data_IF_661400417282
#
_entry.id   IF_661400417282
#
_cell.length_a   1.000
_cell.length_b   1.000
_cell.length_c   1.000
_cell.angle_alpha   90.00
_cell.angle_beta   90.00
_cell.angle_gamma   90.00
#
_symmetry.space_group_name_H-M   'P 1'
#
loop_
_entity.id
_entity.type
_entity.pdbx_description
1 polymer ?
#
# COMPACT_ATOMS: atom_id res chain seq x y z
N UNK A 1 -11.01 2.39 -9.93
CA UNK A 1 -11.78 2.13 -9.08
C UNK A 1 -12.14 0.50 -8.32
N UNK A 2 -11.58 -0.26 -9.54
CA UNK A 2 -11.88 -1.26 -9.30
C UNK A 2 -11.35 -1.49 -8.13
N UNK A 3 -9.88 -1.48 -7.29
CA UNK A 3 -9.11 -1.54 -6.46
C UNK A 3 -9.94 -1.08 -4.80
N UNK A 4 -11.29 -0.36 -4.85
CA UNK A 4 -11.84 0.21 -3.61
C UNK A 4 -12.68 -0.75 -3.40
N UNK A 5 -13.46 -1.44 -4.31
CA UNK A 5 -14.47 -2.53 -4.18
C UNK A 5 -13.21 -3.48 -3.20
N UNK A 6 -12.14 -3.99 -3.37
CA UNK A 6 -11.71 -5.14 -2.71
C UNK A 6 -11.63 -4.54 -1.44
N UNK A 7 -11.80 -3.36 -0.89
CA UNK A 7 -11.36 -2.93 0.63
C UNK A 7 -12.71 -2.56 1.48
N UNK A 8 -13.57 -3.21 1.04
CA UNK A 8 -15.00 -3.18 1.51
C UNK A 8 -15.12 -4.56 2.00
N UNK A 9 -16.06 -4.80 3.36
CA UNK A 9 -16.02 -5.83 3.62
C UNK A 9 -16.82 -7.07 2.89
N UNK A 10 -17.37 -8.01 3.14
CA UNK A 10 -18.51 -8.87 2.69
C UNK A 10 -19.71 -8.44 2.85
N UNK A 11 -20.60 -8.74 1.99
CA UNK A 11 -22.13 -8.30 2.06
C UNK A 11 -22.97 -8.90 1.46
N UNK A 12 -23.69 -10.23 2.23
CA UNK A 12 -24.25 -11.06 1.68
C UNK A 12 -26.15 -10.18 1.36
N UNK A 13 -26.00 -8.71 1.80
CA UNK A 13 -27.23 -8.85 1.81
C UNK A 13 -28.76 -9.12 2.17
N UNK A 14 -30.08 -8.19 1.76
CA UNK A 14 -31.14 -8.88 2.59
C UNK A 14 -31.83 -10.26 2.30
N UNK A 15 -31.47 -10.73 1.15
CA UNK A 15 -32.32 -11.84 0.33
C UNK A 15 -31.54 -13.25 0.95
N UNK A 16 -32.07 -14.09 1.17
CA UNK A 16 -32.07 -15.12 1.44
C UNK A 16 -31.58 -16.42 0.54
N UNK A 17 -31.26 -16.32 -0.52
CA UNK A 17 -30.41 -17.28 -1.02
C UNK A 17 -29.14 -17.97 -0.95
N UNK A 18 -28.73 -18.63 -0.92
CA UNK A 18 -27.57 -19.39 -0.64
C UNK A 18 -26.27 -19.31 -1.81
N UNK A 19 -26.06 -18.13 -2.63
CA UNK A 19 -24.97 -18.33 -3.79
C UNK A 19 -23.44 -18.26 -3.12
N UNK A 20 -22.58 -19.27 -3.34
CA UNK A 20 -21.13 -19.47 -3.27
C UNK A 20 -20.98 -18.15 -3.85
N UNK A 21 -20.06 -16.90 -3.62
CA UNK A 21 -19.12 -15.91 -4.03
C UNK A 21 -17.78 -16.09 -3.49
N UNK A 22 -17.13 -15.34 -4.32
CA UNK A 22 -15.65 -14.80 -3.67
C UNK A 22 -15.85 -13.40 -3.42
N UNK A 23 -15.07 -13.09 -2.09
CA UNK A 23 -14.46 -11.66 -1.88
C UNK A 23 -13.17 -11.71 -1.67
N UNK A 24 -12.02 -10.52 -1.68
CA UNK A 24 -11.15 -10.13 -0.93
C UNK A 24 -11.45 -10.00 0.40
N UNK A 25 -10.90 -10.82 1.56
CA UNK A 25 -10.57 -10.40 2.67
C UNK A 25 -8.90 -9.24 3.18
N UNK A 26 -9.17 -8.56 3.29
CA UNK A 26 -8.56 -7.73 4.10
C UNK A 26 -7.55 -8.07 4.92
N UNK A 27 -8.20 -8.72 6.04
CA UNK A 27 -7.49 -9.55 6.96
C UNK A 27 -6.05 -10.24 6.51
N UNK A 28 -6.83 -11.39 5.78
CA UNK A 28 -5.83 -12.10 5.29
C UNK A 28 -4.95 -11.80 4.21
N UNK A 29 -5.65 -10.79 3.60
CA UNK A 29 -5.11 -10.23 1.81
C UNK A 29 -5.16 -11.33 1.03
N UNK A 30 -6.03 -12.01 0.74
CA UNK A 30 -6.47 -13.07 0.05
C UNK A 30 -7.62 -13.18 -0.26
N UNK A 31 -8.51 -13.49 -2.04
CA UNK A 31 -9.67 -13.89 -1.84
C UNK A 31 -10.08 -15.45 -1.13
N UNK A 32 -11.66 -15.15 -0.51
CA UNK A 32 -12.26 -16.10 0.31
C UNK A 32 -13.26 -16.44 -0.38
N UNK A 33 -13.78 -17.32 -0.16
CA UNK A 33 -15.67 -17.60 -0.37
C UNK A 33 -16.35 -16.91 0.97
N UNK A 34 -17.73 -16.36 0.53
CA UNK A 34 -18.74 -16.11 1.25
C UNK A 34 -20.05 -16.63 0.52
N UNK A 35 -21.01 -16.33 1.88
CA UNK A 35 -22.60 -16.25 1.07
C UNK A 35 -22.99 -15.55 0.76
N UNK A 36 -23.56 -15.22 -0.76
CA UNK A 36 -24.26 -14.21 -0.84
C UNK A 36 -25.87 -14.43 -0.90
N UNK A 37 -26.58 -13.51 -0.76
CA UNK A 37 -27.75 -13.86 0.01
C UNK A 37 -28.85 -13.64 -1.64
N UNK A 38 -28.09 -13.39 -2.74
CA UNK A 38 -28.71 -13.09 -3.90
C UNK A 38 -29.63 -11.71 -4.38
N UNK A 39 -29.29 -10.85 -3.95
CA UNK A 39 -29.98 -9.41 -4.09
C UNK A 39 -28.99 -8.17 -3.09
N UNK A 40 -28.73 -7.31 -3.81
CA UNK A 40 -28.08 -6.16 -3.19
C UNK A 40 -26.53 -6.64 -2.82
N UNK A 41 -26.10 -6.39 -1.29
CA UNK A 41 -24.58 -6.60 -1.29
C UNK A 41 -23.76 -5.52 -1.85
N UNK A 42 -22.50 -5.20 -2.06
CA UNK A 42 -21.24 -4.44 -2.28
C UNK A 42 -20.21 -5.42 -3.62
N UNK A 43 -19.55 -4.23 -3.93
CA UNK A 43 -18.83 -4.61 -5.31
C UNK A 43 -17.34 -5.78 -4.82
N UNK A 44 -17.58 -5.90 -3.63
CA UNK A 44 -16.55 -6.77 -3.15
C UNK A 44 -17.48 -7.97 -3.42
N UNK A 45 -17.70 -8.41 -4.21
CA UNK A 45 -18.52 -9.97 -4.86
C UNK A 45 -18.28 -10.63 -6.44
N UNK A 46 -17.37 -11.59 -6.38
CA UNK A 46 -16.82 -12.12 -7.50
C UNK A 46 -17.79 -13.05 -7.80
N UNK A 47 -17.64 -13.59 -8.96
CA UNK A 47 -18.10 -14.91 -9.38
C UNK A 47 -17.33 -15.73 -9.06
N UNK A 48 -15.63 -15.63 -9.40
CA UNK A 48 -14.91 -16.86 -9.06
C UNK A 48 -13.80 -16.15 -8.21
N UNK A 49 -12.87 -17.05 -8.27
CA UNK A 49 -11.20 -17.15 -7.56
C UNK A 49 -10.54 -16.41 -8.18
N UNK A 50 -10.79 -16.74 -9.42
CA UNK A 50 -10.04 -15.68 -10.58
C UNK A 50 -10.27 -14.56 -11.01
N UNK A 51 -11.32 -14.14 -10.78
CA UNK A 51 -12.20 -12.83 -10.94
C UNK A 51 -11.67 -12.31 -9.71
N UNK A 52 -11.69 -12.85 -8.42
CA UNK A 52 -11.32 -12.21 -7.58
C UNK A 52 -9.60 -11.60 -7.17
N UNK A 53 -9.04 -12.50 -7.80
CA UNK A 53 -7.91 -12.25 -7.59
C UNK A 53 -7.19 -11.03 -9.03
N UNK A 54 -7.63 -11.19 -9.65
CA UNK A 54 -7.58 -10.31 -11.16
C UNK A 54 -7.72 -9.25 -10.55
N UNK A 55 -8.73 -8.94 -9.79
CA UNK A 55 -9.34 -7.65 -9.53
C UNK A 55 -8.51 -7.18 -8.43
N UNK A 56 -7.94 -7.50 -7.28
CA UNK A 56 -7.53 -7.30 -5.96
C UNK A 56 -6.15 -7.44 -6.06
N UNK A 57 -5.02 -8.55 -6.68
CA UNK A 57 -3.91 -8.95 -6.46
C UNK A 57 -3.14 -7.67 -6.74
N UNK A 58 -3.52 -6.36 -6.69
CA UNK A 58 -2.36 -5.42 -6.88
C UNK A 58 -2.82 -4.45 -5.67
N UNK A 59 -3.60 -4.98 -4.77
CA UNK A 59 -3.42 -4.40 -3.30
C UNK A 59 -1.97 -5.04 -2.39
N UNK A 60 -1.70 -3.91 -2.59
CA UNK A 60 0.25 -3.71 -1.36
C UNK A 60 -0.21 -4.66 -0.29
N UNK A 61 0.70 -5.78 -0.08
CA UNK A 61 0.85 -6.37 0.97
C UNK A 61 1.32 -5.78 2.09
N UNK A 62 0.36 -5.61 2.87
CA UNK A 62 0.27 -4.70 4.30
C UNK A 62 0.25 -5.35 5.59
N UNK A 63 1.72 -5.26 6.32
CA UNK A 63 2.41 -6.10 7.47
C UNK A 63 0.93 -6.86 8.26
N UNK A 64 0.74 -7.78 8.69
CA UNK A 64 -0.37 -8.33 9.75
C UNK A 64 -0.85 -7.54 10.78
N UNK A 65 0.12 -7.09 11.72
CA UNK A 65 0.35 -6.02 12.81
C UNK A 65 -0.60 -4.98 12.47
N UNK A 66 -0.20 -4.55 11.39
CA UNK A 66 -0.85 -3.41 10.54
C UNK A 66 -2.97 -3.51 10.08
N UNK A 67 -3.02 -4.73 10.01
CA UNK A 67 -4.42 -5.30 9.49
C UNK A 67 -5.19 -5.44 10.67
N UNK A 68 -5.05 -5.18 11.63
CA UNK A 68 -6.43 -5.44 13.14
C UNK A 68 -7.11 -4.01 13.19
N UNK A 69 -7.79 -4.15 13.30
CA UNK A 69 -9.21 -2.72 13.72
C UNK A 69 -8.27 -2.38 15.31
N UNK A 70 -8.05 -0.77 14.50
CA UNK A 70 -7.43 0.72 16.11
C UNK A 70 -8.77 -0.02 17.13
N UNK A 71 -7.85 -0.62 18.56
CA UNK A 71 -8.42 -0.83 19.77
C UNK A 71 -8.09 0.03 20.60
N UNK A 72 -8.86 0.71 21.32
CA UNK A 72 -8.72 1.51 22.18
C UNK A 72 -8.65 0.52 23.92
N UNK A 73 -8.88 -0.38 23.74
CA UNK A 73 -8.94 -1.04 24.98
C UNK A 73 -10.34 -0.63 26.20
N UNK A 74 -10.34 -0.72 27.90
CA UNK A 74 -11.09 -1.08 28.98
C UNK A 74 -10.86 0.32 29.21
N UNK A 75 -9.74 0.54 29.15
CA UNK A 75 -9.13 1.85 30.11
C UNK A 75 -9.89 3.18 29.71
N UNK A 76 -9.51 4.45 30.47
CA UNK A 76 -10.20 5.38 30.27
C UNK A 76 -9.31 6.67 30.08
N UNK A 77 -8.19 6.29 29.89
CA UNK A 77 -7.34 7.24 29.54
C UNK A 77 -7.40 8.02 28.25
N UNK A 78 -6.88 9.14 27.98
CA UNK A 78 -6.67 9.76 26.35
C UNK A 78 -5.60 9.98 25.98
N UNK A 79 -5.29 8.69 25.57
CA UNK A 79 -3.57 8.98 24.40
C UNK A 79 -3.74 8.88 23.08
N UNK A 80 -3.76 9.94 22.27
CA UNK A 80 -3.93 9.82 20.91
C UNK A 80 -2.25 9.38 20.51
N UNK A 81 -3.34 8.27 19.44
CA UNK A 81 -1.91 7.48 18.91
C UNK A 81 -2.65 7.10 17.55
N UNK A 82 -2.18 6.44 17.02
CA UNK A 82 -2.02 6.37 15.17
C UNK A 82 -1.93 5.22 14.72
N UNK A 83 -3.21 4.36 14.14
CA UNK A 83 -3.24 3.27 13.86
C UNK A 83 -3.87 3.03 12.56
N UNK A 84 -3.36 1.79 11.44
CA UNK A 84 -3.52 1.87 9.98
C UNK A 84 -4.86 1.32 9.68
N UNK A 85 -5.35 2.39 8.88
CA UNK A 85 -6.75 1.97 8.67
C UNK A 85 -6.43 1.27 7.08
N UNK A 86 -7.22 -0.01 6.63
CA UNK A 86 -6.79 -0.63 5.76
C UNK A 86 -8.05 0.07 4.51
N UNK A 87 -9.21 0.76 5.13
CA UNK A 87 -10.27 0.79 4.11
C UNK A 87 -9.39 2.14 3.17
N UNK A 88 -8.87 3.40 4.55
CA UNK A 88 -8.47 4.10 3.82
C UNK A 88 -6.89 4.02 3.07
N UNK A 89 -6.25 3.25 3.19
CA UNK A 89 -4.83 2.90 3.22
C UNK A 89 -4.39 3.96 3.94
N UNK A 90 -4.50 4.53 5.23
CA UNK A 90 -3.58 5.52 5.81
C UNK A 90 -3.23 5.22 7.35
N UNK A 91 -2.60 5.99 7.90
CA UNK A 91 -2.75 5.63 9.39
C UNK A 91 -3.42 6.75 9.64
N UNK A 92 -4.16 6.69 10.58
CA UNK A 92 -5.18 7.55 11.09
C UNK A 92 -5.06 7.64 12.83
N UNK A 93 -5.83 8.67 13.49
CA UNK A 93 -5.27 9.01 14.80
C UNK A 93 -6.93 7.92 15.49
N UNK A 94 -6.36 7.56 16.74
CA UNK A 94 -7.71 7.20 17.43
C UNK A 94 -6.84 7.43 19.26
N UNK A 95 -8.18 7.01 19.71
CA UNK A 95 -7.76 7.01 21.26
C UNK A 95 -7.48 6.18 21.74
N UNK A 96 -6.26 5.88 22.29
CA UNK A 96 -6.47 4.64 23.57
C UNK A 96 -6.33 4.99 24.81
N UNK A 97 -7.00 3.94 25.39
CA UNK A 97 -7.29 4.04 26.97
C UNK A 97 -6.00 3.78 27.71
N UNK A 98 -5.22 3.33 27.21
CA UNK A 98 -4.16 3.05 27.70
C UNK A 98 -3.46 1.96 28.31
N UNK A 99 -4.50 0.50 28.25
CA UNK A 99 -4.79 -0.68 28.70
C UNK A 99 -5.23 -1.74 27.80
N UNK A 100 -4.80 -3.17 27.50
CA UNK A 100 -5.01 -3.95 26.53
C UNK A 100 -5.05 -3.20 24.79
N UNK A 101 -5.94 -3.44 24.36
CA UNK A 101 -5.59 -3.47 22.88
C UNK A 101 -4.95 -3.89 21.67
N UNK A 102 -4.34 -3.63 20.68
CA UNK A 102 -4.25 -4.72 20.05
C UNK A 102 -2.87 -3.68 19.51
N UNK A 103 -1.90 -4.30 18.47
CA UNK A 103 -0.56 -4.23 18.14
C UNK A 103 -0.19 -2.99 16.50
N UNK A 104 -1.61 -2.51 16.56
CA UNK A 104 -1.90 -1.69 15.18
C UNK A 104 -2.91 0.01 16.19
N UNK A 105 -1.08 0.25 16.78
CA UNK A 105 -1.34 1.30 17.78
C UNK A 105 0.00 1.83 18.00
N UNK A 106 0.58 3.18 17.54
CA UNK A 106 1.91 3.19 16.98
C UNK A 106 1.78 5.13 18.11
N UNK A 107 2.65 5.54 18.28
CA UNK A 107 2.90 7.12 19.27
C UNK A 107 2.30 7.87 18.26
N UNK A 108 2.76 7.99 16.80
CA UNK A 108 3.79 8.93 16.49
C UNK A 108 3.35 8.58 14.90
N UNK A 109 2.70 9.48 13.67
CA UNK A 109 2.60 9.02 12.15
C UNK A 109 3.43 8.78 11.90
N UNK A 110 4.94 8.63 12.02
CA UNK A 110 5.79 8.57 11.13
C UNK A 110 6.07 6.56 11.67
N UNK A 111 6.28 6.72 12.82
CA UNK A 111 5.93 5.38 13.79
C UNK A 111 5.06 3.95 12.43
N UNK A 112 3.76 4.51 12.41
CA UNK A 112 2.70 3.86 11.90
C UNK A 112 2.69 3.60 10.56
N UNK A 113 3.62 5.02 9.52
CA UNK A 113 3.94 5.14 8.56
C UNK A 113 4.78 3.68 7.84
N UNK A 114 5.93 4.21 8.65
CA UNK A 114 7.20 3.18 8.62
C UNK A 114 6.69 1.71 8.49
N UNK A 115 5.91 1.01 9.65
CA UNK A 115 5.81 -0.30 10.11
C UNK A 115 4.79 -0.63 9.06
N UNK A 116 3.71 -0.07 8.50
CA UNK A 116 2.22 -0.27 8.22
C UNK A 116 2.09 0.06 6.57
N UNK A 117 2.49 1.37 6.05
CA UNK A 117 2.62 1.79 4.45
C UNK A 117 3.32 0.67 3.92
N UNK A 118 2.95 -0.01 3.36
CA UNK A 118 3.78 -0.60 1.74
C UNK A 118 4.42 0.11 1.03
N UNK A 119 6.13 0.24 1.13
CA UNK A 119 7.24 0.65 0.55
C UNK A 119 6.63 2.13 0.27
N UNK A 120 7.30 3.12 0.86
CA UNK A 120 7.77 4.27 0.24
C UNK A 120 8.04 4.42 -1.21
N UNK A 121 7.11 5.67 -1.95
CA UNK A 121 7.73 6.00 -2.82
C UNK A 121 8.79 6.47 -2.75
N UNK A 122 9.63 5.93 -3.43
CA UNK A 122 11.09 6.53 -3.40
C UNK A 122 11.04 8.08 -3.33
N UNK A 123 12.53 8.97 -3.25
CA UNK A 123 12.20 10.29 -3.20
C UNK A 123 11.92 10.68 -4.27
N UNK A 124 11.32 11.91 -4.64
CA UNK A 124 10.36 12.26 -5.42
C UNK A 124 11.24 12.53 -6.19
N UNK A 125 12.62 12.58 -6.27
CA UNK A 125 13.75 12.66 -7.47
C UNK A 125 13.93 11.18 -8.18
N UNK A 126 13.20 10.15 -7.35
CA UNK A 126 13.39 9.28 -8.30
C UNK A 126 12.27 8.84 -9.45
N UNK A 127 11.74 9.83 -9.40
CA UNK A 127 10.30 10.02 -10.32
C UNK A 127 10.78 11.15 -11.60
N UNK A 128 11.59 11.79 -11.37
CA UNK A 128 12.50 12.70 -12.24
C UNK A 128 12.45 12.31 -13.68
N UNK A 129 12.81 12.25 -14.68
CA UNK A 129 13.20 12.23 -15.92
C UNK A 129 14.96 12.01 -15.93
N UNK A 130 14.96 10.58 -16.94
CA UNK A 130 16.53 10.92 -17.32
C UNK A 130 17.11 12.05 -18.25
N UNK A 131 17.82 12.43 -17.83
CA UNK A 131 18.21 14.02 -17.99
C UNK A 131 19.86 14.14 -18.56
N UNK A 132 20.22 14.08 -19.28
CA UNK A 132 22.04 13.66 -19.80
C UNK A 132 22.49 15.14 -19.12
N UNK A 133 22.15 16.09 -19.44
CA UNK A 133 22.70 17.36 -19.51
C UNK A 133 23.25 18.38 -20.41
N UNK A 134 24.00 19.28 -20.57
CA UNK A 134 24.01 20.15 -21.90
C UNK A 134 25.28 20.54 -21.83
N UNK A 135 26.49 19.38 -21.46
CA UNK A 135 27.80 19.43 -21.62
C UNK A 135 28.22 18.40 -22.47
N UNK A 136 29.18 18.18 -22.71
CA UNK A 136 30.00 17.12 -23.98
C UNK A 136 31.04 15.97 -23.48
N UNK A 137 30.89 15.97 -21.97
CA UNK A 137 31.49 14.23 -21.37
C UNK A 137 30.49 13.07 -21.87
N UNK A 138 31.15 12.26 -22.04
CA UNK A 138 29.89 10.79 -21.67
C UNK A 138 30.32 9.76 -20.53
N UNK A 139 30.04 9.92 -19.35
CA UNK A 139 30.07 9.69 -18.01
C UNK A 139 28.90 8.54 -17.63
N UNK A 140 29.02 7.59 -17.40
CA UNK A 140 28.46 6.62 -17.45
C UNK A 140 27.54 6.75 -15.98
N UNK A 141 26.53 6.65 -15.84
CA UNK A 141 25.75 6.73 -14.87
C UNK A 141 24.13 6.08 -14.48
N UNK A 142 23.42 6.50 -13.03
CA UNK A 142 22.13 5.50 -13.74
C UNK A 142 21.33 6.22 -12.82
N UNK A 143 19.88 5.76 -13.27
CA UNK A 143 18.52 6.48 -12.60
C UNK A 143 17.66 5.76 -12.62
N UNK A 144 16.78 6.20 -11.83
CA UNK A 144 15.06 5.20 -11.59
C UNK A 144 14.40 5.24 -13.08
N UNK A 145 14.24 4.39 -13.60
CA UNK A 145 13.17 4.26 -14.54
C UNK A 145 11.72 4.06 -13.53
N UNK A 146 10.97 4.88 -13.40
CA UNK A 146 9.36 4.46 -12.80
C UNK A 146 8.49 3.71 -13.65
N UNK A 147 8.73 3.59 -15.02
CA UNK A 147 8.15 2.77 -15.68
C UNK A 147 8.43 1.48 -15.76
N UNK A 148 9.46 0.71 -15.75
CA UNK A 148 10.03 -0.45 -15.33
C UNK A 148 10.36 -0.86 -14.39
N UNK A 149 10.42 -0.04 -13.36
CA UNK A 149 10.99 -0.12 -11.20
C UNK A 149 12.13 -0.12 -11.70
N UNK A 150 12.76 -0.08 -12.40
CA UNK A 150 14.15 -0.50 -11.93
C UNK A 150 14.99 0.63 -12.37
N UNK A 151 16.82 0.52 -11.91
CA UNK A 151 17.43 1.43 -12.33
C UNK A 151 18.49 1.09 -13.72
N UNK A 152 18.48 1.88 -14.77
CA UNK A 152 19.58 1.58 -15.76
C UNK A 152 20.37 3.02 -16.15
N UNK A 153 21.41 2.44 -16.60
CA UNK A 153 22.21 2.97 -16.84
C UNK A 153 22.12 4.23 -17.92
N UNK A 154 22.70 5.35 -18.02
CA UNK A 154 22.70 6.48 -19.10
C UNK A 154 23.97 7.54 -19.34
N UNK A 155 24.59 7.81 -20.22
CA UNK A 155 25.43 8.65 -20.39
C UNK A 155 25.09 10.08 -19.81
N UNK A 156 26.02 10.37 -19.03
CA UNK A 156 25.84 11.75 -18.00
C UNK A 156 27.09 12.81 -19.00
N UNK A 157 26.18 13.68 -19.05
CA UNK A 157 27.09 14.93 -20.06
C UNK A 157 28.13 15.92 -19.53
N UNK A 158 28.14 15.44 -18.33
CA UNK A 158 28.97 16.05 -16.82
C UNK A 158 28.66 17.22 -15.79
N UNK A 159 27.13 17.93 -16.49
CA UNK A 159 26.82 19.42 -15.73
C UNK A 159 25.48 19.25 -15.78
N UNK A 160 24.98 20.00 -16.07
CA UNK A 160 23.29 20.08 -15.58
C UNK A 160 22.89 18.74 -14.71
N UNK A 161 21.45 18.17 -15.49
CA UNK A 161 20.53 17.26 -14.71
C UNK A 161 20.04 17.41 -13.69
N UNK A 162 19.19 16.67 -13.47
CA UNK A 162 18.55 16.63 -11.84
C UNK A 162 19.18 15.08 -11.08
N UNK A 163 18.40 15.24 -9.82
CA UNK A 163 19.06 14.14 -8.66
C UNK A 163 18.77 12.53 -9.08
N UNK A 164 17.79 12.50 -10.38
CA UNK A 164 17.98 10.76 -10.54
C UNK A 164 19.32 10.53 -11.34
N UNK A 165 19.70 10.65 -10.56
CA UNK A 165 21.52 10.32 -11.43
C UNK A 165 22.62 10.11 -10.07
N UNK A 166 22.73 8.67 -10.68
CA UNK A 166 23.36 7.89 -9.36
C UNK A 166 25.07 7.46 -9.71
N UNK A 167 25.86 7.49 -9.44
CA UNK A 167 27.32 6.42 -9.52
C UNK A 167 27.00 5.37 -10.00
N UNK A 168 26.49 4.92 -9.03
CA UNK A 168 26.41 2.99 -9.23
C UNK A 168 24.90 2.83 -9.15
N UNK A 169 24.75 1.62 -9.86
CA UNK A 169 23.12 0.70 -10.05
C UNK A 169 23.01 0.34 -8.17
N UNK A 170 23.83 0.24 -7.62
CA UNK A 170 23.36 0.01 -6.23
C UNK A 170 23.38 1.14 -5.70
N UNK A 171 23.77 2.36 -5.42
CA UNK A 171 23.22 3.38 -4.84
C UNK A 171 22.08 4.08 -5.89
N UNK A 172 21.65 3.60 -6.98
CA UNK A 172 20.19 3.85 -7.33
C UNK A 172 19.27 3.15 -6.10
N UNK A 173 19.66 1.93 -6.70
CA UNK A 173 18.71 1.05 -5.24
C UNK A 173 18.32 0.87 -4.34
N UNK A 174 19.65 1.61 -3.64
CA UNK A 174 19.48 1.87 -2.05
C UNK A 174 18.92 3.32 -2.00
N UNK A 175 18.44 3.96 -2.86
CA UNK A 175 17.98 5.62 -2.82
C UNK A 175 16.54 5.36 -2.95
N UNK A 176 16.20 4.74 -4.89
CA UNK A 176 15.45 4.73 -5.12
C UNK A 176 14.00 3.47 -5.24
N UNK A 177 14.06 2.64 -4.13
CA UNK A 177 13.70 1.14 -4.09
C UNK A 177 12.01 1.34 -3.97
#
# INVERSE_FOLDING_TARGET
EKQRACLLPPDDGPCRALVPRWYYDRYTQSCQEFTYGGCHGNANNFLTLDDCEKNCWSIKKVPKLCRLEADGGPCRSYLRRYAFNLSSMQCEEFIYGGCFGNGNNFKDLQSCVDHCLPEKTGPLLCYSPKDEGLCSSSVPRYYYDSKTKSCKEFKYTGCGGNSNNFVTETDCYNVCR
#
